data_IF_236713544995
#
_entry.id   IF_236713544995
#
_cell.length_a   1.000
_cell.length_b   1.000
_cell.length_c   1.000
_cell.angle_alpha   90.00
_cell.angle_beta   90.00
_cell.angle_gamma   90.00
#
_symmetry.space_group_name_H-M   'P 1'
#
loop_
_entity.id
_entity.type
_entity.pdbx_description
1 polymer ?
#
# COMPACT_ATOMS: atom_id res chain seq x y z
N UNK A 1 -14.10 17.64 2.52
CA UNK A 1 -12.96 17.08 3.20
C UNK A 1 -11.61 18.17 3.33
N UNK A 2 -11.88 19.57 3.98
CA UNK A 2 -10.58 20.12 4.02
C UNK A 2 -9.11 19.78 4.47
N UNK A 3 -8.74 20.00 3.27
CA UNK A 3 -6.68 19.57 3.32
C UNK A 3 -6.56 18.18 3.40
N UNK A 4 -6.91 17.69 3.17
CA UNK A 4 -7.02 16.30 2.83
C UNK A 4 -5.65 16.09 1.69
N UNK A 5 -4.70 16.12 2.19
CA UNK A 5 -3.87 15.55 1.02
C UNK A 5 -2.95 13.82 0.60
N UNK A 6 -2.49 13.61 -0.16
CA UNK A 6 -1.94 12.30 -0.56
C UNK A 6 -0.61 12.63 -1.15
N UNK A 7 0.69 11.83 -0.36
CA UNK A 7 1.88 12.09 -0.80
C UNK A 7 2.54 10.66 -0.66
N UNK A 8 3.91 10.37 -1.53
CA UNK A 8 4.77 9.03 -1.20
C UNK A 8 5.55 9.73 -0.27
N UNK A 9 5.72 8.42 0.65
CA UNK A 9 6.72 9.04 1.82
C UNK A 9 8.24 9.00 1.34
N UNK A 10 9.09 9.50 2.12
CA UNK A 10 10.49 9.47 1.51
C UNK A 10 11.31 9.25 2.56
N UNK A 11 12.62 9.01 2.44
CA UNK A 11 13.80 8.69 3.34
C UNK A 11 13.47 9.45 4.83
N UNK A 12 13.13 10.50 4.45
CA UNK A 12 13.49 11.88 5.40
C UNK A 12 12.23 11.46 6.54
N UNK A 13 10.61 10.91 5.85
CA UNK A 13 9.76 10.71 6.76
C UNK A 13 9.52 10.01 7.40
N UNK A 14 10.87 8.90 8.10
CA UNK A 14 10.41 7.95 8.78
C UNK A 14 9.75 7.81 9.94
N UNK A 15 9.37 8.94 10.42
CA UNK A 15 7.89 9.51 11.97
C UNK A 15 6.78 9.30 11.26
N UNK A 16 6.78 9.88 9.99
CA UNK A 16 5.31 9.82 9.14
C UNK A 16 5.42 8.15 9.11
N UNK A 17 6.13 7.60 7.98
CA UNK A 17 6.13 6.14 8.01
C UNK A 17 5.58 5.27 9.15
N UNK A 18 6.36 5.49 9.79
CA UNK A 18 5.47 4.65 11.29
C UNK A 18 4.36 4.69 11.63
N UNK A 19 4.03 6.10 11.87
CA UNK A 19 2.31 6.41 12.24
C UNK A 19 1.90 5.90 11.54
N UNK A 20 1.97 5.68 10.13
CA UNK A 20 1.22 5.07 8.69
C UNK A 20 1.36 3.29 9.00
N UNK A 21 2.14 2.73 9.30
CA UNK A 21 2.00 1.41 9.49
C UNK A 21 1.61 0.88 10.52
N UNK A 22 1.36 2.05 11.92
CA UNK A 22 0.96 1.60 12.89
C UNK A 22 -0.11 1.39 12.66
N UNK A 23 -1.01 2.54 12.28
CA UNK A 23 -2.60 2.88 12.22
C UNK A 23 -3.00 1.66 11.06
N UNK A 24 -2.07 1.47 10.38
CA UNK A 24 -2.40 -0.10 9.24
C UNK A 24 -2.75 -1.48 9.99
N UNK A 25 -1.57 -1.21 10.51
CA UNK A 25 -1.68 -2.63 11.85
C UNK A 25 -2.98 -2.58 12.71
N UNK A 26 -3.42 -1.44 13.43
CA UNK A 26 -4.40 -1.46 13.91
C UNK A 26 -5.69 -1.27 13.25
N UNK A 27 -5.70 -0.89 12.19
CA UNK A 27 -6.99 -1.11 11.01
C UNK A 27 -7.34 -2.75 10.69
N UNK A 28 -5.95 -3.59 10.50
CA UNK A 28 -5.99 -4.83 10.21
C UNK A 28 -6.15 -6.06 11.62
N UNK A 29 -6.42 -5.14 12.71
CA UNK A 29 -6.75 -5.53 13.82
C UNK A 29 -5.45 -6.53 14.08
N UNK A 30 -3.90 -6.46 13.43
CA UNK A 30 -2.97 -7.16 14.18
C UNK A 30 -2.67 -6.11 15.39
N UNK A 31 -2.05 -7.59 16.48
CA UNK A 31 -1.36 -6.98 17.42
C UNK A 31 -0.22 -6.95 16.99
N UNK A 32 0.43 -5.43 17.06
CA UNK A 32 1.61 -4.55 16.74
C UNK A 32 2.99 -5.32 17.69
N UNK A 33 3.57 -5.79 16.95
CA UNK A 33 5.21 -5.36 17.37
C UNK A 33 5.15 -3.46 16.30
N UNK A 34 5.91 -3.25 17.51
CA UNK A 34 6.19 -1.64 16.57
C UNK A 34 7.54 -1.98 15.81
N UNK A 35 7.10 -2.12 14.43
CA UNK A 35 8.87 -1.86 13.61
C UNK A 35 9.76 -0.19 14.22
N UNK A 36 11.07 -0.78 14.23
CA UNK A 36 12.29 -0.17 14.79
C UNK A 36 12.05 0.56 13.57
N UNK A 37 12.89 2.37 14.37
CA UNK A 37 13.07 3.52 13.20
C UNK A 37 14.10 2.76 12.02
N UNK A 38 15.34 1.42 12.34
CA UNK A 38 16.14 1.07 11.77
C UNK A 38 15.76 0.23 10.46
N UNK A 39 14.72 -0.23 10.91
CA UNK A 39 13.83 -1.42 9.97
C UNK A 39 13.57 -0.29 8.94
N UNK A 40 12.28 0.63 9.36
CA UNK A 40 11.59 1.85 8.54
C UNK A 40 12.36 2.54 7.96
N UNK A 41 13.73 2.97 8.50
CA UNK A 41 14.73 3.99 7.45
C UNK A 41 15.27 2.36 6.76
N UNK A 42 15.09 1.53 6.65
CA UNK A 42 16.07 0.77 5.72
C UNK A 42 14.76 0.22 4.40
N UNK A 43 13.56 0.73 5.02
CA UNK A 43 12.66 0.51 4.14
C UNK A 43 12.56 1.50 2.90
N UNK A 44 12.19 2.63 3.42
CA UNK A 44 12.11 4.23 3.08
C UNK A 44 13.59 4.37 1.65
N UNK A 45 14.68 3.89 2.21
CA UNK A 45 15.81 3.79 1.46
C UNK A 45 15.48 3.25 0.00
N UNK A 46 14.66 2.19 -0.10
CA UNK A 46 14.62 1.25 -0.99
C UNK A 46 14.35 2.01 -2.14
N UNK A 47 14.66 1.83 -3.91
CA UNK A 47 13.65 2.42 -4.28
C UNK A 47 12.21 1.91 -5.03
N UNK A 48 12.31 0.10 -4.57
CA UNK A 48 11.30 -0.56 -5.11
C UNK A 48 10.47 -0.64 -3.99
N UNK A 49 10.88 -0.03 -3.08
CA UNK A 49 9.41 0.54 -1.94
C UNK A 49 9.07 1.54 -1.89
N UNK A 50 7.75 1.43 -2.02
CA UNK A 50 6.78 3.02 -2.17
C UNK A 50 5.89 2.50 -0.56
N UNK A 51 5.60 3.64 -0.11
CA UNK A 51 4.82 4.06 1.28
C UNK A 51 4.08 5.35 0.46
N UNK A 52 2.34 5.70 0.42
CA UNK A 52 1.88 6.68 0.26
C UNK A 52 0.80 6.60 1.42
N UNK A 53 1.05 8.00 1.96
CA UNK A 53 0.14 8.47 2.94
C UNK A 53 -0.99 9.17 3.09
N UNK A 54 -2.35 9.07 3.33
CA UNK A 54 -3.25 10.39 3.17
C UNK A 54 -3.16 11.28 4.79
N UNK A 55 -2.99 12.37 4.62
CA UNK A 55 -3.09 13.16 5.68
C UNK A 55 -4.45 14.04 5.48
N UNK A 56 -5.12 14.20 6.16
CA UNK A 56 -6.08 15.16 6.72
C UNK A 56 -5.91 15.64 7.74
N UNK A 57 -5.77 17.62 7.98
CA UNK A 57 -5.45 18.56 9.26
C UNK A 57 -4.00 17.57 9.27
N UNK A 58 -3.38 17.21 8.53
CA UNK A 58 -1.76 16.87 9.30
C UNK A 58 -1.72 15.39 9.80
N UNK A 59 -3.04 14.79 10.44
CA UNK A 59 -2.71 13.45 10.96
C UNK A 59 -3.19 12.25 10.09
N UNK A 60 -2.22 11.48 9.72
CA UNK A 60 -1.92 10.32 8.98
C UNK A 60 -3.43 9.51 9.06
N UNK A 61 -4.26 9.65 7.93
CA UNK A 61 -5.70 8.75 8.11
C UNK A 61 -6.55 7.48 7.43
N UNK A 62 -4.80 7.07 6.08
CA UNK A 62 -4.88 6.23 5.55
C UNK A 62 -3.13 6.28 4.38
N UNK A 63 -3.17 4.95 4.14
CA UNK A 63 -1.80 4.01 4.12
C UNK A 63 -1.87 3.28 2.99
N UNK A 64 -0.95 3.26 2.12
CA UNK A 64 -0.62 1.92 1.21
C UNK A 64 0.43 2.30 0.88
N UNK A 65 1.06 0.61 0.93
CA UNK A 65 2.29 -0.02 0.66
C UNK A 65 2.79 -0.69 -0.57
N UNK A 66 3.52 -0.78 -1.69
CA UNK A 66 3.88 -1.34 -2.92
C UNK A 66 5.25 -1.71 -2.72
N UNK A 67 5.63 -2.70 -3.51
CA UNK A 67 6.92 -2.90 -3.86
C UNK A 67 6.90 -3.49 -5.49
N UNK A 68 7.63 -2.87 -6.28
CA UNK A 68 8.31 -2.78 -7.88
C UNK A 68 9.47 -4.10 -8.06
N UNK A 69 8.87 -4.73 -8.90
CA UNK A 69 9.53 -6.32 -8.77
C UNK A 69 10.15 -6.48 -10.47
N UNK A 70 11.49 -6.48 -10.29
CA UNK A 70 12.29 -6.39 -11.61
C UNK A 70 11.77 -7.94 -12.40
N UNK A 71 11.45 -7.54 -13.42
CA UNK A 71 11.14 -9.14 -14.16
C UNK A 71 12.21 -9.21 -15.36
N UNK A 72 12.16 -10.79 -15.23
CA UNK A 72 13.28 -11.36 -15.69
C UNK A 72 13.36 -11.89 -17.39
N UNK A 73 11.87 -12.19 -17.62
CA UNK A 73 11.67 -12.64 -19.12
C UNK A 73 11.55 -11.04 -19.87
N UNK A 74 11.48 -10.18 -19.64
CA UNK A 74 11.52 -9.39 -20.16
C UNK A 74 12.51 -8.15 -19.19
N UNK A 75 12.88 -6.94 -19.60
CA UNK A 75 13.50 -5.79 -19.44
C UNK A 75 12.45 -5.33 -18.78
N UNK A 76 11.66 -4.89 -17.72
CA UNK A 76 10.53 -4.75 -16.84
C UNK A 76 10.39 -4.56 -16.00
N UNK A 77 9.04 -3.97 -15.23
CA UNK A 77 9.33 -4.05 -13.85
C UNK A 77 7.50 -4.16 -13.75
N UNK A 78 7.45 -5.02 -13.21
CA UNK A 78 5.91 -4.79 -12.60
C UNK A 78 5.57 -4.31 -10.95
N UNK A 79 4.52 -4.63 -10.34
CA UNK A 79 4.57 -3.48 -8.67
C UNK A 79 3.00 -4.34 -7.88
N UNK A 80 3.55 -4.83 -6.96
CA UNK A 80 2.45 -5.02 -5.95
C UNK A 80 2.50 -4.72 -4.97
N UNK A 81 0.77 -4.30 -4.84
CA UNK A 81 0.30 -3.62 -3.66
C UNK A 81 0.16 -4.70 -2.59
N UNK A 82 0.53 -4.02 -1.34
CA UNK A 82 1.12 -5.13 -0.16
C UNK A 82 -0.47 -5.01 0.28
N UNK A 83 -0.59 -3.55 1.32
CA UNK A 83 -1.36 -3.22 1.78
C UNK A 83 -2.08 -1.92 1.59
N UNK A 84 -3.46 -1.47 1.73
CA UNK A 84 -4.60 -0.36 1.51
C UNK A 84 -5.08 -0.31 2.51
N UNK A 85 -4.90 0.57 3.70
CA UNK A 85 -6.10 0.55 4.98
C UNK A 85 -6.42 2.36 4.92
N UNK A 86 -7.11 2.76 5.78
CA UNK A 86 -7.97 3.78 6.02
C UNK A 86 -8.65 3.73 7.35
N UNK A 87 -7.99 4.37 7.82
CA UNK A 87 -8.38 4.57 9.33
C UNK A 87 -10.21 4.35 9.78
N UNK A 88 -10.70 3.83 10.51
CA UNK A 88 -12.17 3.52 10.70
C UNK A 88 -12.61 5.10 10.58
N UNK A 89 -12.43 5.80 10.91
CA UNK A 89 -13.76 7.21 11.22
C UNK A 89 -13.41 8.15 10.21
N UNK A 90 -12.53 7.38 9.18
CA UNK A 90 -12.19 8.27 7.77
C UNK A 90 -12.94 7.07 6.29
N UNK A 91 -13.50 6.00 7.02
CA UNK A 91 -13.60 5.32 5.93
C UNK A 91 -14.50 5.58 5.36
N UNK A 92 -15.13 5.24 3.77
CA UNK A 92 -16.37 4.99 3.03
C UNK A 92 -16.47 6.69 2.24
N UNK A 93 -15.34 7.58 2.55
CA UNK A 93 -15.16 9.32 2.07
C UNK A 93 -14.01 9.08 0.85
N UNK A 94 -14.27 7.92 -0.03
CA UNK A 94 -13.02 7.73 -0.84
C UNK A 94 -11.46 7.72 -0.70
N UNK A 95 -11.39 7.97 0.48
CA UNK A 95 -9.54 8.31 0.91
C UNK A 95 -9.21 6.80 0.13
N UNK A 96 -9.28 5.80 0.31
CA UNK A 96 -8.64 4.25 -0.62
C UNK A 96 -8.70 4.78 -1.61
N UNK A 97 -9.58 5.27 -2.28
CA UNK A 97 -9.48 5.44 -3.93
C UNK A 97 -8.65 6.71 -4.31
N UNK A 98 -8.61 7.46 -3.61
CA UNK A 98 -7.54 8.54 -3.94
C UNK A 98 -6.04 8.14 -3.57
N UNK A 99 -5.69 7.19 -2.93
CA UNK A 99 -4.72 6.38 -2.68
C UNK A 99 -4.26 5.46 -3.74
N UNK A 100 -4.89 4.24 -4.26
CA UNK A 100 -5.25 3.82 -5.61
C UNK A 100 -4.68 4.56 -6.54
N UNK A 101 -5.32 5.38 -6.53
CA UNK A 101 -5.29 6.40 -8.14
C UNK A 101 -4.10 7.15 -8.06
N UNK A 102 -3.63 7.39 -6.54
CA UNK A 102 -2.25 8.03 -6.90
C UNK A 102 -1.27 6.94 -7.28
N UNK A 103 -1.18 6.10 -7.06
CA UNK A 103 -0.58 4.68 -6.69
C UNK A 103 -0.48 4.19 -8.56
N UNK A 104 -1.51 4.57 -9.25
CA UNK A 104 -1.72 3.63 -10.42
C UNK A 104 -1.16 4.90 -11.38
N UNK A 105 -1.24 5.94 -11.14
CA UNK A 105 -0.84 7.01 -11.96
C UNK A 105 0.80 7.04 -12.33
N UNK A 106 1.31 6.82 -10.91
CA UNK A 106 2.69 7.03 -10.48
C UNK A 106 3.34 6.32 -11.30
N UNK A 107 2.94 4.76 -11.03
CA UNK A 107 3.10 3.55 -11.51
C UNK A 107 3.05 3.62 -12.93
N UNK A 108 2.57 4.52 -14.00
CA UNK A 108 2.01 4.32 -15.52
C UNK A 108 3.19 5.28 -15.61
N UNK A 109 3.83 6.67 -14.87
CA UNK A 109 4.80 7.07 -15.29
C UNK A 109 6.13 6.72 -14.87
N UNK A 110 6.41 5.95 -14.11
CA UNK A 110 7.91 5.71 -13.67
C UNK A 110 7.86 3.57 -14.73
N UNK A 111 7.17 4.23 -15.57
CA UNK A 111 7.17 2.50 -16.64
C UNK A 111 7.12 1.24 -16.14
N UNK A 112 5.62 0.84 -15.00
CA UNK A 112 5.48 -0.15 -14.05
C UNK A 112 4.69 -0.53 -15.71
N UNK A 113 4.64 -1.61 -15.59
CA UNK A 113 4.16 -2.88 -16.45
C UNK A 113 3.16 -2.96 -16.19
N UNK A 114 3.11 -3.14 -14.94
CA UNK A 114 1.76 -3.96 -14.36
C UNK A 114 1.65 -4.12 -13.07
N UNK A 115 0.42 -3.51 -12.10
CA UNK A 115 0.05 -3.01 -11.06
C UNK A 115 -0.84 -4.44 -10.49
N UNK A 116 -0.55 -5.12 -9.76
CA UNK A 116 -1.09 -6.28 -9.14
C UNK A 116 -1.09 -6.41 -7.61
N UNK A 117 -2.76 -6.81 -6.79
CA UNK A 117 -2.79 -7.28 -5.56
C UNK A 117 -3.44 -8.10 -5.45
N UNK A 118 -3.20 -8.97 -4.45
CA UNK A 118 -3.41 -9.84 -3.59
C UNK A 118 -4.85 -9.81 -2.82
N UNK A 119 -5.98 -11.09 -2.93
CA UNK A 119 -7.59 -10.09 -2.05
C UNK A 119 -7.56 -11.76 -1.94
N UNK A 120 -7.89 -12.26 -0.54
CA UNK A 120 -8.86 -13.28 -0.07
C UNK A 120 -9.78 -13.48 -1.06
N UNK A 121 -10.15 -14.86 -1.66
CA UNK A 121 -11.53 -14.73 -2.12
C UNK A 121 -12.62 -14.49 -1.45
N UNK A 122 -12.73 -14.65 -0.02
CA UNK A 122 -13.61 -14.07 1.09
C UNK A 122 -13.74 -12.75 0.88
N UNK A 123 -12.98 -11.80 0.71
CA UNK A 123 -13.21 -10.54 1.21
C UNK A 123 -13.70 -9.67 -0.08
N UNK A 124 -14.87 -9.71 0.11
CA UNK A 124 -16.02 -9.15 -0.76
C UNK A 124 -15.87 -7.79 -0.84
N UNK A 125 -15.42 -7.01 -0.03
CA UNK A 125 -15.52 -5.40 -0.17
C UNK A 125 -14.33 -5.05 -0.94
N UNK A 126 -13.18 -5.75 -0.18
CA UNK A 126 -11.70 -5.95 -1.09
C UNK A 126 -11.96 -5.97 -2.76
N UNK A 127 -12.37 -6.72 -2.87
CA UNK A 127 -12.91 -7.19 -4.82
C UNK A 127 -13.60 -6.35 -5.03
N UNK A 128 -14.80 -6.14 -5.10
CA UNK A 128 -15.24 -4.91 -5.19
C UNK A 128 -14.63 -3.45 -5.16
N UNK A 129 -13.77 -3.29 -4.05
CA UNK A 129 -13.17 -2.24 -4.06
C UNK A 129 -12.20 -2.20 -5.38
N UNK A 130 -11.62 -3.02 -5.53
CA UNK A 130 -10.27 -3.02 -6.67
C UNK A 130 -10.82 -3.26 -8.29
N UNK A 131 -12.43 -4.47 -8.09
CA UNK A 131 -13.02 -4.34 -9.24
C UNK A 131 -13.77 -2.92 -9.47
N UNK A 132 -13.94 -1.92 -8.89
CA UNK A 132 -14.46 -0.59 -9.01
C UNK A 132 -12.83 0.28 -9.25
N UNK A 133 -11.82 0.20 -9.47
CA UNK A 133 -11.21 1.09 -9.58
C UNK A 133 -10.68 0.36 -11.44
N UNK A 134 -11.40 -0.33 -11.96
CA UNK A 134 -10.94 -0.77 -13.46
C UNK A 134 -9.62 -2.00 -13.32
N UNK A 135 -9.94 -2.73 -11.93
CA UNK A 135 -9.08 -4.08 -12.10
C UNK A 135 -9.95 -5.36 -12.31
N UNK A 136 -8.99 -5.75 -13.03
CA UNK A 136 -9.57 -7.60 -13.88
C UNK A 136 -9.00 -8.79 -12.83
N UNK A 137 -9.77 -9.63 -12.35
CA UNK A 137 -9.72 -10.49 -11.62
C UNK A 137 -9.02 -11.77 -12.48
N UNK A 138 -8.16 -12.44 -11.96
CA UNK A 138 -7.63 -13.79 -12.36
C UNK A 138 -7.40 -14.72 -10.89
N UNK A 139 -7.66 -15.83 -11.68
CA UNK A 139 -7.62 -16.85 -10.53
C UNK A 139 -6.13 -17.26 -10.26
N UNK A 140 -5.40 -17.63 -9.30
CA UNK A 140 -4.53 -18.14 -9.31
C UNK A 140 -4.73 -18.77 -7.68
N UNK A 141 -3.47 -19.78 -7.45
CA UNK A 141 -3.89 -20.30 -6.39
C UNK A 141 -2.42 -20.28 -5.24
N UNK A 142 -1.92 -19.57 -4.16
CA UNK A 142 -1.15 -19.07 -3.60
C UNK A 142 -0.83 -19.93 -2.54
N UNK A 143 0.70 -20.64 -2.20
CA UNK A 143 1.35 -21.30 -1.95
C UNK A 143 1.69 -20.68 -0.09
N UNK A 144 2.07 -21.28 0.36
CA UNK A 144 3.10 -20.37 1.37
C UNK A 144 4.00 -21.16 2.26
N UNK A 145 5.18 -21.06 2.47
CA UNK A 145 6.24 -21.93 2.82
C UNK A 145 6.42 -21.06 4.07
N UNK A 146 6.21 -21.38 5.86
CA UNK A 146 6.36 -20.84 6.89
C UNK A 146 7.31 -21.42 7.07
N UNK A 147 8.56 -21.08 7.75
CA UNK A 147 9.62 -21.21 8.40
C UNK A 147 9.32 -20.80 9.76
N UNK A 148 10.06 -21.92 10.86
CA UNK A 148 10.02 -21.57 12.50
C UNK A 148 11.59 -20.25 12.58
N UNK A 149 11.05 -19.47 13.41
CA UNK A 149 12.14 -18.39 14.27
C UNK A 149 12.62 -18.94 15.25
#
# INVERSE_FOLDING_TARGET
>A
MDNLRIRRLAAADRASARKMFAMMAGVFGERHSTISNRYTAGLLRRPEFWAIAALAGGEIVGGLTAHTLPMTRIEAREMMVYDVAVRRDHQRKGIGRLLMTCLLKSAARSGVREVFVAVENRDVHAIRFYAALGGAPSSVTHFSFRFRR
#
